data_IF_389809975634
#
_entry.id   IF_389809975634
#
_cell.length_a   1.000
_cell.length_b   1.000
_cell.length_c   1.000
_cell.angle_alpha   90.00
_cell.angle_beta   90.00
_cell.angle_gamma   90.00
#
_symmetry.space_group_name_H-M   'P 1'
#
loop_
_entity.id
_entity.type
_entity.pdbx_description
1 polymer ?
#
# COMPACT_ATOMS: atom_id res chain seq x y z
N UNK A 1 2.90 25.90 -18.15
CA UNK A 1 2.64 25.58 -17.51
C UNK A 1 2.85 24.85 -16.80
N UNK A 2 2.69 24.72 -16.89
CA UNK A 2 2.39 24.09 -16.29
C UNK A 2 3.10 23.21 -15.34
N UNK A 3 2.88 23.23 -15.44
CA UNK A 3 2.79 22.49 -15.19
C UNK A 3 3.46 22.30 -14.50
N UNK A 4 3.61 22.59 -14.72
CA UNK A 4 4.22 21.64 -14.78
C UNK A 4 4.78 21.45 -13.53
N UNK A 5 4.75 22.22 -13.60
CA UNK A 5 5.68 21.53 -13.01
C UNK A 5 5.13 21.01 -11.98
N UNK A 6 5.58 20.41 -11.95
CA UNK A 6 5.61 20.25 -11.63
C UNK A 6 5.78 19.37 -10.08
N UNK A 7 5.79 18.91 -10.40
CA UNK A 7 6.01 18.13 -9.76
C UNK A 7 7.14 18.10 -9.19
N UNK A 8 7.24 19.26 -8.35
CA UNK A 8 8.24 19.95 -7.11
C UNK A 8 8.25 18.42 -5.91
N UNK A 9 6.56 18.14 -5.96
CA UNK A 9 6.34 16.97 -4.73
C UNK A 9 7.43 16.21 -5.17
N UNK A 10 7.97 15.16 -6.23
CA UNK A 10 8.91 14.26 -6.08
C UNK A 10 8.13 12.86 -6.69
N UNK A 11 6.78 12.92 -6.43
CA UNK A 11 6.37 12.04 -7.12
C UNK A 11 6.10 12.22 -8.24
N UNK A 12 6.61 10.87 -9.18
CA UNK A 12 6.74 11.12 -10.57
C UNK A 12 5.29 11.54 -10.95
N UNK A 13 5.53 12.20 -12.08
CA UNK A 13 4.28 12.69 -13.17
C UNK A 13 3.21 13.02 -12.01
N UNK A 14 3.27 13.51 -10.86
CA UNK A 14 2.30 14.28 -9.98
C UNK A 14 1.06 13.30 -9.40
N UNK A 15 1.47 12.28 -9.37
CA UNK A 15 1.02 10.77 -8.54
C UNK A 15 1.49 10.54 -6.98
N UNK A 16 1.28 10.78 -6.05
CA UNK A 16 1.32 10.28 -4.62
C UNK A 16 1.36 8.76 -4.63
N UNK A 17 3.00 8.37 -4.05
CA UNK A 17 2.74 6.99 -3.64
C UNK A 17 2.92 6.74 -2.12
N UNK A 18 2.02 6.01 -1.27
CA UNK A 18 1.31 6.07 -0.20
C UNK A 18 1.38 4.83 -0.09
N UNK A 19 2.49 4.05 1.23
CA UNK A 19 2.40 2.37 1.15
C UNK A 19 1.31 2.62 2.51
N UNK A 20 0.55 1.30 2.11
CA UNK A 20 -0.10 1.12 3.14
C UNK A 20 -0.16 -0.19 4.39
N UNK A 21 0.27 -0.45 5.29
CA UNK A 21 0.56 -1.75 5.84
C UNK A 21 0.15 -1.66 7.80
N UNK A 22 -0.31 -2.60 7.86
CA UNK A 22 0.05 -3.22 9.39
C UNK A 22 1.14 -3.67 9.63
N UNK A 23 1.93 -3.44 11.16
CA UNK A 23 3.48 -3.97 11.00
C UNK A 23 3.37 -4.10 12.30
N UNK A 24 3.73 -4.89 12.47
CA UNK A 24 4.11 -5.70 14.32
C UNK A 24 5.61 -4.95 14.70
N UNK A 25 5.21 -5.09 16.52
CA UNK A 25 6.57 -4.49 16.91
C UNK A 25 7.48 -4.98 16.31
N UNK A 26 7.46 -6.26 16.36
CA UNK A 26 8.80 -6.95 15.46
C UNK A 26 9.34 -6.61 14.18
N UNK A 27 8.07 -6.32 13.01
CA UNK A 27 8.30 -5.93 11.93
C UNK A 27 7.64 -6.58 11.18
N UNK A 28 6.84 -7.61 11.93
CA UNK A 28 6.37 -8.96 10.92
C UNK A 28 5.19 -8.18 10.71
N UNK A 29 4.82 -8.58 8.95
CA UNK A 29 3.39 -8.05 8.29
C UNK A 29 2.58 -9.78 7.77
N UNK A 30 3.11 -10.84 8.18
CA UNK A 30 2.52 -11.94 7.38
C UNK A 30 3.00 -13.36 8.07
N UNK A 31 2.00 -14.16 8.03
CA UNK A 31 2.95 -15.78 8.57
C UNK A 31 2.12 -16.26 7.39
N UNK A 32 2.75 -17.35 6.84
CA UNK A 32 2.14 -18.41 5.83
C UNK A 32 1.30 -17.56 4.82
N UNK A 33 1.55 -16.32 4.30
CA UNK A 33 0.62 -15.74 3.60
C UNK A 33 -0.70 -15.22 4.34
N UNK A 34 -0.47 -14.96 5.09
CA UNK A 34 -2.04 -14.32 6.23
C UNK A 34 -1.74 -13.28 7.19
N UNK A 35 -2.53 -12.12 7.18
CA UNK A 35 -2.00 -11.37 8.24
C UNK A 35 -2.00 -12.53 9.57
N UNK A 36 -0.83 -12.33 10.83
CA UNK A 36 -1.14 -13.19 11.89
C UNK A 36 -2.16 -12.28 13.08
N UNK A 37 -3.15 -11.43 13.15
CA UNK A 37 -4.02 -10.74 13.82
C UNK A 37 -5.25 -10.52 12.98
N UNK A 38 -6.09 -10.20 13.47
CA UNK A 38 -7.28 -10.01 13.01
C UNK A 38 -7.83 -8.47 14.02
N UNK A 39 -7.87 -7.45 13.91
CA UNK A 39 -8.26 -6.46 14.11
C UNK A 39 -9.71 -5.87 13.14
N UNK A 40 -10.66 -5.26 13.38
CA UNK A 40 -11.79 -4.93 12.67
C UNK A 40 -11.22 -3.73 12.17
N UNK A 41 -11.00 -2.63 13.56
CA UNK A 41 -10.96 -1.64 13.17
C UNK A 41 -9.66 -1.37 12.37
N UNK A 42 -8.40 -1.97 12.17
CA UNK A 42 -7.92 -2.12 11.50
C UNK A 42 -8.11 -2.25 9.72
N UNK A 43 -8.49 -2.72 9.83
CA UNK A 43 -9.56 -3.63 8.43
C UNK A 43 -10.23 -2.41 7.96
N UNK A 44 -11.18 -1.53 8.58
CA UNK A 44 -12.36 -0.42 8.62
C UNK A 44 -11.27 0.75 8.23
N UNK A 45 -10.53 0.84 9.14
CA UNK A 45 -9.23 1.99 8.64
C UNK A 45 -8.86 2.28 7.45
N UNK A 46 -8.31 0.77 6.76
CA UNK A 46 -7.73 0.40 5.87
C UNK A 46 -8.32 0.71 4.63
N UNK A 47 -10.02 0.30 4.54
CA UNK A 47 -11.07 0.49 4.19
C UNK A 47 -11.10 2.31 3.54
N UNK A 48 -11.48 2.74 4.63
CA UNK A 48 -11.30 4.15 4.49
C UNK A 48 -10.67 4.86 4.33
N UNK A 49 -9.20 4.55 4.20
CA UNK A 49 -8.04 4.83 3.49
C UNK A 49 -7.76 5.14 2.05
N UNK A 50 -8.11 3.81 1.46
CA UNK A 50 -8.33 3.43 0.02
C UNK A 50 -9.41 3.41 -0.83
N UNK A 51 -10.53 3.53 -0.27
CA UNK A 51 -11.92 3.59 -1.18
C UNK A 51 -11.64 4.90 -2.11
N UNK A 52 -11.80 4.28 -3.22
CA UNK A 52 -12.03 5.77 -4.52
C UNK A 52 -10.70 5.59 -4.71
N UNK A 53 -9.59 4.95 -4.35
CA UNK A 53 -8.28 5.31 -4.82
C UNK A 53 -7.65 3.99 -5.39
N UNK A 54 -6.57 4.33 -6.68
CA UNK A 54 -6.08 3.15 -6.96
C UNK A 54 -5.05 2.52 -5.84
N UNK A 55 -5.54 0.90 -5.83
CA UNK A 55 -4.32 -0.01 -4.90
C UNK A 55 -3.80 -0.77 -6.01
N UNK A 56 -2.37 -0.29 -5.39
CA UNK A 56 -1.20 -1.22 -6.44
C UNK A 56 -1.11 -2.68 -5.55
N UNK A 57 -1.30 -3.85 -5.68
CA UNK A 57 -0.64 -5.30 -4.94
C UNK A 57 0.05 -6.08 -6.17
N UNK A 58 0.83 -6.71 -5.58
CA UNK A 58 1.10 -8.51 -5.90
C UNK A 58 0.01 -8.77 -6.21
N UNK A 59 0.38 -9.90 -7.24
CA UNK A 59 -0.40 -11.32 -7.81
C UNK A 59 -0.54 -12.14 -6.51
N UNK A 60 0.07 -12.65 -5.84
CA UNK A 60 0.11 -13.10 -4.41
C UNK A 60 -1.22 -12.40 -3.60
N UNK A 61 -0.93 -11.02 -3.19
CA UNK A 61 -1.51 -10.61 -2.29
C UNK A 61 -2.65 -10.63 -3.32
N UNK A 62 -3.24 -10.08 -4.55
CA UNK A 62 -4.16 -10.37 -5.17
C UNK A 62 -5.51 -11.25 -5.20
N UNK A 63 -4.51 -13.02 -5.27
CA UNK A 63 -5.24 -13.54 -5.31
C UNK A 63 -5.69 -13.73 -3.95
N UNK A 64 -5.27 -13.54 -2.74
CA UNK A 64 -5.84 -14.15 -1.69
C UNK A 64 -6.75 -13.24 -1.53
N UNK A 65 -6.62 -11.78 -2.16
CA UNK A 65 -8.19 -10.67 -1.65
C UNK A 65 -9.25 -11.46 -2.02
N UNK A 66 -9.30 -11.75 -3.74
CA UNK A 66 -10.35 -12.50 -4.55
C UNK A 66 -10.91 -13.93 -3.78
N UNK A 67 -10.11 -14.69 -3.16
CA UNK A 67 -10.09 -15.60 -2.22
C UNK A 67 -10.89 -15.63 -1.08
N UNK A 68 -10.43 -14.66 -0.07
CA UNK A 68 -11.56 -14.14 0.73
C UNK A 68 -12.76 -13.44 0.97
N UNK A 69 -12.46 -12.60 -0.41
CA UNK A 69 -13.77 -11.88 -0.59
C UNK A 69 -14.96 -12.09 -1.57
N UNK A 70 -14.29 -13.10 -2.70
CA UNK A 70 -14.75 -13.32 -4.10
C UNK A 70 -15.14 -12.42 -5.23
N UNK A 71 -14.08 -11.48 -4.87
CA UNK A 71 -14.39 -10.33 -5.75
C UNK A 71 -12.87 -9.45 -5.51
N UNK A 72 -12.07 -9.13 -6.32
CA UNK A 72 -11.39 -7.64 -6.15
C UNK A 72 -11.89 -6.83 -4.69
N UNK A 73 -10.73 -5.76 -4.81
CA UNK A 73 -11.37 -4.93 -3.44
C UNK A 73 -12.49 -4.28 -4.08
N UNK A 74 -13.40 -3.65 -3.93
CA UNK A 74 -14.71 -3.00 -4.44
C UNK A 74 -14.40 -1.79 -4.06
N UNK A 75 -14.93 -0.89 -4.83
CA UNK A 75 -14.92 0.65 -4.94
C UNK A 75 -13.47 1.25 -5.47
N UNK A 76 -12.84 0.51 -5.55
CA UNK A 76 -10.96 0.70 -5.98
C UNK A 76 -10.88 -0.35 -7.22
N UNK A 77 -9.77 0.47 -7.81
CA UNK A 77 -9.02 -0.14 -8.86
C UNK A 77 -7.81 -0.79 -8.19
N UNK A 78 -8.03 -1.95 -8.69
CA UNK A 78 -6.97 -2.87 -8.43
C UNK A 78 -5.80 -2.68 -9.61
N UNK A 79 -4.64 -2.51 -9.46
CA UNK A 79 -3.35 -3.19 -10.07
C UNK A 79 -2.80 -3.45 -9.17
N UNK A 80 -2.85 -4.74 -10.54
CA UNK A 80 -1.91 -6.24 -10.26
C UNK A 80 -0.47 -6.61 -10.91
N UNK A 81 0.70 -6.36 -9.82
CA UNK A 81 1.66 -5.85 -11.00
C UNK A 81 2.14 -7.88 -10.85
N UNK A 82 2.23 -8.22 -12.10
CA UNK A 82 2.62 -8.96 -12.70
C UNK A 82 3.63 -9.46 -14.20
N UNK A 83 4.53 -10.57 -13.62
CA UNK A 83 5.01 -10.08 -15.46
C UNK A 83 4.38 -11.19 -16.46
N UNK A 84 3.00 -12.22 -15.31
CA UNK A 84 2.21 -12.86 -16.49
C UNK A 84 0.81 -11.75 -17.08
N UNK A 85 1.37 -12.28 -18.58
CA UNK A 85 -0.43 -11.59 -18.97
C UNK A 85 -1.62 -12.35 -19.12
N UNK A 86 -2.52 -12.16 -18.36
CA UNK A 86 -3.65 -13.03 -17.95
C UNK A 86 -4.79 -11.82 -17.47
N UNK A 87 -5.78 -12.50 -17.69
CA UNK A 87 -7.08 -11.82 -17.85
C UNK A 87 -7.41 -11.49 -16.72
N UNK A 88 -8.32 -10.45 -15.95
CA UNK A 88 -8.71 -10.24 -14.43
C UNK A 88 -10.16 -9.42 -14.67
N UNK A 89 -10.72 -9.91 -12.86
CA UNK A 89 -12.13 -9.76 -13.29
C UNK A 89 -12.44 -8.06 -13.35
N UNK A 90 -13.35 -7.74 -13.72
CA UNK A 90 -13.86 -6.25 -13.53
C UNK A 90 -13.48 -5.49 -12.35
N UNK A 91 -12.53 -4.40 -12.19
CA UNK A 91 -12.32 -3.98 -11.13
C UNK A 91 -10.79 -4.15 -10.85
N UNK A 92 -9.85 -5.05 -11.76
CA UNK A 92 -8.74 -5.31 -11.22
C UNK A 92 -7.75 -4.89 -12.89
N UNK A 93 -6.87 -4.54 -13.15
CA UNK A 93 -5.93 -4.53 -14.38
C UNK A 93 -4.42 -4.81 -13.90
N UNK A 94 -3.93 -5.56 -14.87
CA UNK A 94 -2.93 -5.91 -14.64
C UNK A 94 -1.69 -4.90 -14.73
N UNK A 95 -0.21 -4.89 -14.17
CA UNK A 95 1.08 -4.28 -15.18
C UNK A 95 2.28 -4.88 -14.91
N UNK A 96 3.15 -4.76 -15.88
CA UNK A 96 4.33 -5.81 -16.29
C UNK A 96 5.56 -4.89 -15.07
N UNK A 97 5.09 -3.76 -14.66
CA UNK A 97 6.18 -2.98 -14.34
C UNK A 97 5.88 -1.85 -13.45
N UNK A 98 6.42 -1.13 -12.74
CA UNK A 98 6.30 -0.23 -11.81
C UNK A 98 5.84 1.20 -12.10
N UNK A 99 6.32 1.54 -13.39
CA UNK A 99 6.02 2.44 -14.08
C UNK A 99 4.41 2.18 -14.68
N UNK A 100 4.13 0.81 -15.34
CA UNK A 100 3.03 0.50 -15.85
C UNK A 100 2.02 0.75 -14.72
N UNK A 101 2.26 0.10 -13.56
CA UNK A 101 1.41 0.43 -12.22
C UNK A 101 0.68 1.69 -12.09
N UNK A 102 1.70 2.72 -11.97
CA UNK A 102 1.86 4.11 -11.44
C UNK A 102 0.76 4.21 -13.10
N UNK A 103 0.90 4.44 -14.12
CA UNK A 103 0.24 4.71 -15.36
C UNK A 103 -1.06 4.33 -15.13
N UNK A 104 -1.22 2.92 -14.87
CA UNK A 104 -2.62 2.53 -14.44
C UNK A 104 -3.39 3.01 -13.34
N UNK A 105 -2.57 3.82 -12.47
CA UNK A 105 -3.23 4.52 -11.30
C UNK A 105 -3.55 6.38 -11.28
N UNK A 106 -2.66 6.56 -12.66
CA UNK A 106 -3.19 8.09 -12.90
C UNK A 106 -4.43 7.89 -13.52
N UNK A 107 -4.30 6.98 -14.46
CA UNK A 107 -5.85 6.72 -15.20
C UNK A 107 -7.20 6.64 -14.71
N UNK A 108 -6.49 6.79 -13.08
CA UNK A 108 -8.10 6.71 -12.61
C UNK A 108 -8.54 8.29 -12.36
N UNK A 109 -7.34 8.83 -12.54
CA UNK A 109 -7.54 10.29 -12.08
C UNK A 109 -7.37 10.63 -10.81
N UNK A 110 -7.08 9.64 -10.16
CA UNK A 110 -6.96 9.94 -8.76
C UNK A 110 -5.71 10.59 -8.49
N UNK A 111 -5.38 11.48 -7.28
CA UNK A 111 -3.92 12.33 -6.59
C UNK A 111 -3.08 10.98 -6.30
N UNK A 112 -3.24 9.78 -5.59
CA UNK A 112 -2.84 8.99 -4.60
C UNK A 112 -2.82 7.94 -4.97
N UNK A 113 -1.73 6.77 -5.31
CA UNK A 113 -2.16 5.76 -5.46
C UNK A 113 -0.78 5.00 -4.05
N UNK A 114 -2.00 3.73 -3.38
CA UNK A 114 -2.00 3.04 -2.37
C UNK A 114 -1.21 1.61 -2.87
N UNK A 115 0.05 1.41 -1.87
CA UNK A 115 0.44 0.20 -2.33
C UNK A 115 0.25 -0.36 -1.39
N UNK A 116 -0.41 -1.55 -1.06
CA UNK A 116 -1.05 -2.73 -0.41
C UNK A 116 -0.38 -3.64 -0.04
N UNK A 117 1.00 -3.71 -0.74
CA UNK A 117 1.56 -5.34 -0.57
C UNK A 117 1.47 -6.09 -1.52
N UNK A 118 2.68 -7.51 -2.00
CA UNK A 118 3.03 -7.82 -0.44
C UNK A 118 4.34 -6.80 0.16
N UNK A 119 5.48 -7.58 1.00
CA UNK A 119 6.72 -7.74 1.32
C UNK A 119 7.10 -7.02 -0.13
N UNK A 120 7.74 -7.83 -1.07
CA UNK A 120 8.56 -7.57 -1.97
C UNK A 120 7.62 -6.31 -2.81
N UNK A 121 6.30 -5.51 -3.05
CA UNK A 121 6.11 -5.30 -3.78
C UNK A 121 6.35 -3.29 -3.06
N UNK A 122 6.22 -3.79 -1.39
CA UNK A 122 6.82 -2.51 -0.36
C UNK A 122 8.13 -2.61 -1.15
N UNK A 123 8.52 -2.75 -0.88
CA UNK A 123 10.25 -2.93 -1.06
C UNK A 123 10.75 -2.34 -2.44
N UNK A 124 10.17 -2.83 -3.40
CA UNK A 124 9.66 -2.22 -4.38
C UNK A 124 9.66 -0.57 -5.06
N UNK A 125 8.61 0.01 -3.87
CA UNK A 125 8.04 1.06 -4.19
C UNK A 125 8.61 1.95 -3.41
N UNK A 126 9.53 1.77 -2.03
CA UNK A 126 9.34 2.60 -1.11
C UNK A 126 10.59 3.77 -1.20
N UNK A 127 11.79 3.02 -2.31
CA UNK A 127 12.35 4.57 -2.65
C UNK A 127 11.51 5.29 -2.98
N UNK A 128 10.71 5.55 -3.87
CA UNK A 128 9.44 6.14 -4.70
C UNK A 128 8.59 6.58 -3.44
N UNK A 129 8.54 6.41 -2.79
CA UNK A 129 7.24 6.51 -1.87
C UNK A 129 7.06 8.05 -0.97
N UNK A 130 6.38 8.84 -1.07
CA UNK A 130 6.28 10.15 -0.36
C UNK A 130 5.65 10.06 1.03
N UNK A 131 4.71 8.96 1.41
CA UNK A 131 3.58 8.78 2.30
C UNK A 131 3.40 7.31 2.79
N UNK A 132 4.17 6.99 4.54
CA UNK A 132 3.37 5.35 4.76
C UNK A 132 2.45 5.90 5.76
N UNK A 133 1.21 5.01 5.04
CA UNK A 133 0.21 5.12 5.96
C UNK A 133 0.29 3.86 6.90
N UNK A 134 0.94 3.40 8.01
CA UNK A 134 1.13 2.81 9.15
C UNK A 134 0.01 2.07 10.12
N UNK A 135 -0.44 0.89 10.67
CA UNK A 135 -1.21 0.74 11.53
C UNK A 135 0.14 -0.18 12.13
N UNK A 136 0.76 0.37 13.09
CA UNK A 136 1.56 0.24 14.10
C UNK A 136 1.00 -1.06 15.48
N UNK A 137 1.28 -2.35 15.22
CA UNK A 137 0.63 -3.19 16.26
C UNK A 137 1.18 -3.70 17.10
N UNK A 138 0.62 -3.26 18.69
CA UNK A 138 1.72 -3.29 19.74
C UNK A 138 2.05 -4.90 20.08
N UNK A 139 2.67 -5.26 19.43
CA UNK A 139 2.75 -6.80 20.16
C UNK A 139 3.70 -7.37 18.65
N UNK A 140 4.44 -8.17 19.68
CA UNK A 140 5.58 -9.50 18.41
C UNK A 140 4.36 -10.45 18.00
N UNK A 141 4.82 -10.89 16.84
CA UNK A 141 4.05 -11.74 16.55
C UNK A 141 5.07 -12.75 15.50
N UNK A 142 4.61 -14.07 15.28
CA UNK A 142 6.15 -14.59 14.64
C UNK A 142 5.13 -14.92 13.49
N UNK A 143 6.07 -14.59 12.10
CA UNK A 143 5.87 -14.68 10.96
C UNK A 143 6.95 -14.94 9.69
N UNK A 144 7.29 -15.05 8.58
CA UNK A 144 8.06 -15.65 8.09
C UNK A 144 8.22 -14.16 6.61
N UNK A 145 7.38 -13.46 7.17
CA UNK A 145 7.36 -12.20 6.25
C UNK A 145 7.34 -10.52 6.94
N UNK A 146 8.40 -9.50 6.84
CA UNK A 146 8.59 -8.27 7.54
C UNK A 146 8.54 -7.15 6.52
N UNK A 147 7.87 -5.88 6.90
CA UNK A 147 8.00 -4.87 6.30
C UNK A 147 9.47 -4.37 5.70
N UNK A 148 9.84 -4.05 4.59
CA UNK A 148 11.21 -3.66 4.53
C UNK A 148 11.59 -2.36 5.55
N UNK A 149 13.01 -2.29 5.50
CA UNK A 149 13.90 -1.61 6.38
C UNK A 149 13.60 -0.23 5.74
N UNK A 150 13.43 0.87 6.60
CA UNK A 150 12.71 1.67 6.44
C UNK A 150 14.18 2.80 7.05
N UNK A 151 14.54 3.70 6.34
CA UNK A 151 15.69 4.50 6.93
C UNK A 151 15.01 6.06 7.42
N UNK A 152 14.51 5.30 8.86
CA UNK A 152 13.47 6.98 9.39
C UNK A 152 13.99 7.99 9.40
N UNK A 153 15.12 7.61 9.46
CA UNK A 153 15.99 9.54 9.40
C UNK A 153 15.39 10.34 7.79
N UNK A 154 14.29 9.72 7.23
CA UNK A 154 14.25 10.58 6.43
C UNK A 154 13.09 11.06 6.09
N UNK A 155 11.93 10.34 7.37
CA UNK A 155 10.62 10.37 7.27
C UNK A 155 10.37 11.35 8.47
N UNK A 156 9.13 11.88 8.52
CA UNK A 156 9.06 12.96 9.73
C UNK A 156 7.25 12.29 10.00
N UNK A 157 6.63 12.10 11.30
CA UNK A 157 5.52 11.64 11.71
C UNK A 157 4.75 12.88 11.26
N UNK A 158 3.61 12.85 10.82
CA UNK A 158 2.79 13.78 10.76
C UNK A 158 1.30 13.61 11.81
N UNK A 159 1.04 12.43 11.66
CA UNK A 159 -0.30 12.37 12.31
C UNK A 159 -0.18 10.61 13.45
N UNK A 160 -0.57 10.69 14.32
CA UNK A 160 -0.58 9.57 14.93
C UNK A 160 -2.01 9.71 16.00
N UNK A 161 -2.75 8.10 15.78
CA UNK A 161 -4.49 8.17 16.44
C UNK A 161 -3.87 6.69 17.17
N UNK A 162 -3.41 6.86 18.88
CA UNK A 162 -3.27 5.72 19.58
C UNK A 162 -4.62 5.14 19.99
N UNK A 163 -4.87 4.24 19.97
CA UNK A 163 -6.20 2.86 19.44
C UNK A 163 -5.57 1.72 21.03
N UNK A 164 -4.54 1.80 22.00
CA UNK A 164 -4.73 0.92 22.60
C UNK A 164 -3.85 -0.18 22.41
N UNK A 165 -4.51 -1.24 21.51
CA UNK A 165 -3.36 -2.54 20.61
C UNK A 165 -3.01 -1.75 19.96
N UNK A 166 -3.31 -1.05 19.18
CA UNK A 166 -3.00 -0.34 17.84
C UNK A 166 -2.36 1.09 17.70
N UNK A 167 -1.73 1.42 17.01
CA UNK A 167 -1.79 2.98 16.57
C UNK A 167 -1.76 3.28 15.09
N UNK A 168 -2.45 4.51 14.56
CA UNK A 168 -2.81 4.50 13.36
C UNK A 168 -1.67 5.67 12.93
N UNK A 169 -0.71 5.66 11.86
CA UNK A 169 0.83 6.53 12.06
C UNK A 169 0.93 6.83 10.65
N UNK A 170 1.13 8.16 10.18
CA UNK A 170 1.26 8.66 8.90
C UNK A 170 2.52 9.45 8.95
N UNK A 171 3.37 9.02 7.95
CA UNK A 171 4.84 9.43 8.11
C UNK A 171 4.71 10.18 6.59
N UNK A 172 5.64 11.07 6.24
CA UNK A 172 5.95 12.03 5.16
C UNK A 172 7.57 11.92 5.03
N UNK A 173 7.91 11.73 3.91
CA UNK A 173 9.44 11.61 3.43
C UNK A 173 9.75 13.11 3.44
N UNK A 174 10.87 13.57 4.23
CA UNK A 174 11.53 14.70 4.57
C UNK A 174 12.12 15.10 3.04
N UNK A 175 11.59 16.32 2.60
CA UNK A 175 12.98 16.98 1.34
C UNK A 175 14.06 16.95 1.40
#
# INVERSE_FOLDING_TARGET
>A
MAGEEIDATGAADGIEIALVAAVAENGVIGADGELPWHYSEDLQHFKETTMGHPVIMGRRTFEGIVDGLGEPLPGRTNVVLTSSEREFPGGAVGAGSLDEALDAARDTGSEVAYVVGGATVYEQFLPDADRLVLTEVHEEYDGDTSFPEVEWHDWREVSRDDRGDLSFVEYVREA
#
